data_IF_933644526292
#
_entry.id   IF_933644526292
#
_cell.length_a   1.000
_cell.length_b   1.000
_cell.length_c   1.000
_cell.angle_alpha   90.00
_cell.angle_beta   90.00
_cell.angle_gamma   90.00
#
_symmetry.space_group_name_H-M   'P 1'
#
loop_
_entity.id
_entity.type
_entity.pdbx_description
1 polymer ?
#
# COMPACT_ATOMS: atom_id res chain seq x y z
N UNK A 1 18.00 42.12 -51.49
CA UNK A 1 17.31 42.77 -50.43
C UNK A 1 16.58 40.86 -50.61
N UNK A 2 16.50 40.21 -49.93
CA UNK A 2 15.82 39.09 -49.27
C UNK A 2 14.65 39.15 -48.19
N UNK A 3 13.16 39.19 -49.03
CA UNK A 3 12.32 39.90 -47.77
C UNK A 3 11.44 38.83 -47.49
N UNK A 4 11.64 37.53 -47.63
CA UNK A 4 10.80 36.50 -46.65
C UNK A 4 11.58 34.96 -46.71
N UNK A 5 11.68 34.29 -45.54
CA UNK A 5 12.02 33.53 -44.96
C UNK A 5 11.70 31.81 -45.88
N UNK A 6 10.74 31.84 -46.78
CA UNK A 6 10.61 31.13 -47.80
C UNK A 6 11.23 30.91 -49.49
N UNK A 7 11.62 32.34 -49.43
CA UNK A 7 12.95 32.69 -50.30
C UNK A 7 14.23 32.38 -50.01
N UNK A 8 14.33 32.06 -49.25
CA UNK A 8 15.52 31.21 -48.56
C UNK A 8 15.59 29.54 -48.30
N UNK A 9 14.75 29.16 -48.37
CA UNK A 9 13.77 27.66 -48.18
C UNK A 9 13.52 27.12 -49.86
N UNK A 10 13.37 27.63 -50.89
CA UNK A 10 13.45 27.66 -52.14
C UNK A 10 14.32 27.93 -53.07
N UNK A 11 15.20 27.98 -52.56
CA UNK A 11 16.57 28.20 -53.40
C UNK A 11 17.49 26.78 -53.31
N UNK A 12 16.75 26.04 -53.99
CA UNK A 12 17.44 24.43 -54.26
C UNK A 12 19.14 24.65 -54.40
N UNK A 13 19.82 25.87 -54.88
CA UNK A 13 21.21 25.92 -54.76
C UNK A 13 22.14 25.53 -53.59
N UNK A 14 21.14 25.98 -52.52
CA UNK A 14 21.93 25.44 -51.19
C UNK A 14 21.99 23.83 -50.56
N UNK A 15 21.84 23.25 -51.86
CA UNK A 15 21.32 22.10 -50.94
C UNK A 15 22.37 21.31 -52.53
N UNK A 16 22.68 22.22 -53.47
CA UNK A 16 23.64 21.21 -54.65
C UNK A 16 24.77 21.07 -54.12
N UNK A 17 25.56 19.77 -53.54
CA UNK A 17 26.56 19.64 -53.13
C UNK A 17 26.58 19.07 -51.59
N UNK A 18 25.53 18.41 -51.19
CA UNK A 18 25.19 18.01 -49.95
C UNK A 18 24.46 16.40 -50.61
N UNK A 19 25.89 15.48 -50.53
CA UNK A 19 25.67 14.10 -50.88
C UNK A 19 25.19 13.65 -49.85
N UNK A 20 23.77 13.39 -49.25
CA UNK A 20 23.72 12.80 -48.34
C UNK A 20 24.16 11.54 -48.03
N UNK A 21 25.39 11.34 -47.07
CA UNK A 21 26.10 9.79 -46.98
C UNK A 21 25.36 9.42 -46.21
N UNK A 22 24.27 8.10 -47.04
CA UNK A 22 23.70 7.03 -46.56
C UNK A 22 24.66 6.45 -45.27
N UNK A 23 25.86 6.45 -45.27
CA UNK A 23 26.03 6.39 -43.71
C UNK A 23 25.72 6.72 -42.77
N UNK A 24 25.37 8.25 -42.37
CA UNK A 24 25.16 9.17 -41.88
C UNK A 24 23.54 8.61 -41.38
N UNK A 25 22.37 7.57 -42.04
CA UNK A 25 21.29 7.12 -41.49
C UNK A 25 20.98 5.61 -40.82
N UNK A 26 22.13 4.91 -41.39
CA UNK A 26 22.82 3.67 -40.88
C UNK A 26 22.53 3.65 -39.58
N UNK A 27 21.38 3.32 -38.94
CA UNK A 27 20.96 2.17 -37.64
C UNK A 27 21.05 1.24 -37.43
N UNK A 28 22.48 0.34 -38.08
CA UNK A 28 22.50 -0.87 -38.06
C UNK A 28 23.66 -0.92 -36.49
N UNK A 29 24.59 0.28 -36.64
CA UNK A 29 25.29 0.45 -35.49
C UNK A 29 24.80 0.83 -33.98
N UNK A 30 23.67 1.06 -34.48
CA UNK A 30 22.82 1.55 -32.63
C UNK A 30 21.91 0.38 -32.92
N UNK A 31 21.56 -0.51 -33.82
CA UNK A 31 20.93 -1.77 -33.13
C UNK A 31 21.46 -2.98 -32.66
N UNK A 32 23.20 -2.54 -32.74
CA UNK A 32 23.77 -3.37 -31.68
C UNK A 32 24.04 -2.81 -30.26
N UNK A 33 23.36 -2.26 -29.89
CA UNK A 33 23.79 -1.74 -28.45
C UNK A 33 22.56 -1.64 -27.70
N UNK A 34 21.74 -2.21 -27.97
CA UNK A 34 19.85 -2.46 -27.22
C UNK A 34 19.98 -4.23 -27.36
N UNK A 35 21.02 -4.81 -27.54
CA UNK A 35 20.87 -6.11 -26.79
C UNK A 35 21.85 -6.62 -26.13
N UNK A 36 22.71 -5.92 -25.27
CA UNK A 36 23.23 -6.24 -24.19
C UNK A 36 22.16 -6.63 -23.18
N UNK A 37 21.80 -8.14 -23.48
CA UNK A 37 20.94 -8.88 -22.56
C UNK A 37 21.40 -7.96 -21.05
N UNK A 38 20.84 -6.93 -20.56
CA UNK A 38 20.75 -7.35 -19.13
C UNK A 38 20.03 -8.54 -18.46
N UNK A 39 20.98 -8.98 -18.18
CA UNK A 39 20.42 -9.32 -16.44
C UNK A 39 20.05 -8.71 -15.57
N UNK A 40 18.46 -8.02 -16.05
CA UNK A 40 17.74 -7.90 -15.44
C UNK A 40 17.67 -8.84 -14.09
N UNK A 41 17.91 -8.31 -12.74
CA UNK A 41 18.35 -8.94 -11.42
C UNK A 41 16.73 -9.43 -10.91
N UNK A 42 16.29 -10.46 -11.92
CA UNK A 42 14.89 -10.70 -11.70
C UNK A 42 14.86 -11.19 -10.25
N UNK A 43 13.41 -10.81 -9.73
CA UNK A 43 13.22 -11.45 -8.14
C UNK A 43 13.10 -12.73 -8.41
N UNK A 44 14.02 -13.53 -7.44
CA UNK A 44 13.70 -15.04 -7.00
C UNK A 44 12.31 -14.93 -6.06
N UNK A 45 12.45 -16.06 -5.63
CA UNK A 45 11.50 -16.48 -4.87
C UNK A 45 12.41 -17.18 -4.17
N UNK A 46 12.13 -16.78 -2.54
CA UNK A 46 12.32 -17.58 -1.39
C UNK A 46 12.34 -18.52 -0.72
N UNK A 47 11.34 -19.28 -1.58
CA UNK A 47 10.47 -20.33 -0.73
C UNK A 47 10.85 -20.00 0.50
N UNK A 48 11.26 -21.73 1.18
CA UNK A 48 10.96 -21.83 2.98
C UNK A 48 11.29 -20.65 4.12
N UNK A 49 12.50 -19.83 3.62
CA UNK A 49 13.58 -19.29 3.95
C UNK A 49 12.53 -17.35 3.92
N UNK A 50 11.40 -17.76 3.85
CA UNK A 50 10.58 -16.26 3.68
C UNK A 50 9.56 -16.27 5.24
N UNK A 51 9.51 -17.21 5.61
CA UNK A 51 8.91 -17.47 6.94
C UNK A 51 9.42 -16.31 7.92
N UNK A 52 10.42 -16.02 7.94
CA UNK A 52 11.20 -14.93 8.95
C UNK A 52 10.10 -13.73 8.57
N UNK A 53 10.83 -13.31 7.23
CA UNK A 53 10.35 -12.10 6.68
C UNK A 53 8.67 -11.73 7.03
N UNK A 54 8.14 -12.85 6.15
CA UNK A 54 6.32 -12.94 6.47
C UNK A 54 5.94 -12.48 8.09
N UNK A 55 6.76 -12.79 8.69
CA UNK A 55 6.44 -11.82 10.19
C UNK A 55 6.71 -10.84 10.70
N UNK A 56 7.71 -10.23 9.88
CA UNK A 56 8.41 -8.96 9.82
C UNK A 56 7.42 -8.25 9.38
N UNK A 57 6.86 -8.67 8.05
CA UNK A 57 6.10 -7.37 7.35
C UNK A 57 4.20 -7.65 7.81
N UNK A 58 4.04 -8.87 8.84
CA UNK A 58 2.91 -9.14 9.64
C UNK A 58 2.68 -8.11 10.51
N UNK A 59 4.20 -7.66 10.95
CA UNK A 59 4.31 -7.16 12.34
C UNK A 59 4.62 -5.39 12.23
N UNK A 60 4.76 -5.20 10.66
CA UNK A 60 4.47 -3.61 10.39
C UNK A 60 3.23 -3.19 9.74
N UNK A 61 2.73 -4.22 8.91
CA UNK A 61 1.42 -4.12 9.25
C UNK A 61 0.47 -3.89 10.21
N UNK A 62 0.22 -4.25 11.46
CA UNK A 62 0.21 -4.00 12.14
C UNK A 62 0.49 -2.90 12.89
N UNK A 63 1.43 -2.53 13.15
CA UNK A 63 2.45 -1.48 13.37
C UNK A 63 1.48 0.05 12.48
N UNK A 64 1.40 -0.77 11.08
CA UNK A 64 0.65 0.75 10.51
C UNK A 64 -0.76 0.60 10.77
N UNK A 65 -1.34 -0.59 11.14
CA UNK A 65 -2.82 -0.47 11.68
C UNK A 65 -3.15 0.57 12.91
N UNK A 66 -2.38 0.26 13.97
CA UNK A 66 -2.05 0.56 15.38
C UNK A 66 -1.55 1.81 15.15
N UNK A 67 -1.44 2.84 13.94
CA UNK A 67 -0.59 4.29 14.29
C UNK A 67 1.02 4.09 14.34
N UNK A 68 1.17 3.29 14.82
CA UNK A 68 2.77 3.23 15.30
C UNK A 68 3.45 3.47 14.76
N UNK A 69 3.29 3.13 12.95
CA UNK A 69 4.38 3.34 12.03
C UNK A 69 3.20 4.13 11.04
N UNK A 70 3.71 5.03 10.08
CA UNK A 70 3.46 5.82 9.08
C UNK A 70 4.06 5.60 7.77
N UNK A 71 3.18 5.50 6.71
CA UNK A 71 3.80 5.81 4.88
C UNK A 71 3.90 7.31 4.62
N UNK A 72 5.16 7.57 4.36
CA UNK A 72 5.69 8.79 3.90
C UNK A 72 6.02 8.83 2.12
N UNK A 73 5.57 9.84 1.57
CA UNK A 73 6.32 9.64 0.36
C UNK A 73 7.89 9.93 0.15
N UNK A 74 8.31 9.50 -0.72
CA UNK A 74 9.93 9.33 -0.56
C UNK A 74 10.16 10.95 -1.09
N UNK A 75 9.33 11.43 -1.94
CA UNK A 75 9.94 12.63 -2.14
C UNK A 75 10.03 13.63 -0.85
N UNK A 76 9.20 13.36 -0.19
CA UNK A 76 8.95 14.12 1.37
C UNK A 76 10.34 13.85 2.42
N UNK A 77 10.49 12.85 2.33
CA UNK A 77 12.07 12.70 3.73
C UNK A 77 13.31 13.04 2.36
N UNK A 78 13.63 12.66 1.44
CA UNK A 78 14.41 12.69 0.50
C UNK A 78 15.82 11.92 1.21
N UNK A 79 15.73 10.93 0.15
CA UNK A 79 17.21 10.01 0.72
C UNK A 79 18.65 11.21 0.59
N UNK A 80 19.37 11.02 1.25
CA UNK A 80 20.48 11.59 1.41
C UNK A 80 21.08 11.40 2.74
N UNK A 81 22.20 11.96 2.76
CA UNK A 81 23.32 12.20 4.26
C UNK A 81 22.39 11.89 5.25
N UNK A 82 21.30 12.63 5.56
CA UNK A 82 20.23 12.76 6.44
C UNK A 82 19.71 11.48 6.76
N UNK A 83 19.22 11.29 5.76
CA UNK A 83 18.10 9.56 5.65
C UNK A 83 18.54 9.00 4.65
N UNK A 84 19.85 8.00 4.88
CA UNK A 84 19.94 6.95 4.11
C UNK A 84 19.10 6.00 3.67
N UNK A 85 19.25 5.16 2.96
CA UNK A 85 18.81 3.61 2.78
C UNK A 85 19.76 2.73 3.82
N UNK A 86 18.47 2.48 5.31
CA UNK A 86 19.21 1.70 6.40
C UNK A 86 18.60 0.22 6.42
N UNK A 87 19.74 -0.75 6.66
CA UNK A 87 19.18 -1.87 6.74
C UNK A 87 18.42 -2.12 7.93
N UNK A 88 16.83 -2.58 7.46
CA UNK A 88 16.36 -3.43 8.78
C UNK A 88 14.84 -1.85 8.56
N UNK A 89 15.07 -1.24 7.69
CA UNK A 89 13.81 -0.42 7.02
C UNK A 89 12.99 -1.00 6.11
N UNK A 90 11.46 -0.59 5.53
CA UNK A 90 10.73 -0.80 4.64
C UNK A 90 10.41 0.60 3.77
N UNK A 91 10.43 0.09 2.39
CA UNK A 91 10.00 0.64 1.38
C UNK A 91 8.59 0.37 0.73
N UNK A 92 8.07 0.94 0.45
CA UNK A 92 7.19 0.71 -0.83
C UNK A 92 7.84 1.14 -2.09
N UNK A 93 7.86 0.14 -2.92
CA UNK A 93 7.83 -0.15 -4.48
C UNK A 93 6.77 -0.51 -5.16
N UNK A 94 6.33 0.24 -6.01
CA UNK A 94 5.61 0.31 -7.09
C UNK A 94 4.20 -1.00 -6.39
N UNK A 95 3.94 -0.25 -5.56
CA UNK A 95 2.86 -1.31 -4.70
C UNK A 95 3.20 -2.46 -4.00
N UNK A 96 4.33 -2.34 -3.70
CA UNK A 96 4.70 -4.16 -3.03
C UNK A 96 5.95 -3.32 -2.30
N UNK A 97 5.35 -3.65 -0.54
CA UNK A 97 6.28 -3.75 0.41
C UNK A 97 7.46 -3.86 0.19
N UNK A 98 8.79 -3.93 0.63
CA UNK A 98 10.14 -4.60 0.52
C UNK A 98 10.83 -3.87 2.10
N UNK A 99 11.71 -5.25 2.36
CA UNK A 99 13.06 -4.92 3.59
C UNK A 99 13.93 -5.07 3.12
N UNK A 100 14.99 -3.69 3.47
CA UNK A 100 16.30 -3.83 3.15
C UNK A 100 17.15 -4.81 4.17
N UNK A 101 17.27 -5.99 3.82
CA UNK A 101 17.78 -7.06 4.19
C UNK A 101 19.14 -6.75 4.77
N UNK A 102 19.85 -6.39 3.94
CA UNK A 102 21.84 -5.94 3.87
C UNK A 102 21.98 -4.89 2.82
N UNK A 103 23.34 -4.14 2.72
CA UNK A 103 23.81 -3.72 1.98
C UNK A 103 24.95 -3.31 2.52
N UNK A 104 26.05 -3.73 1.15
CA UNK A 104 27.23 -3.95 1.27
C UNK A 104 28.36 -3.81 -0.09
N UNK A 105 29.41 -3.32 0.29
CA UNK A 105 30.58 -3.31 -1.09
C UNK A 105 30.46 -4.58 -1.98
N UNK A 106 30.09 -4.80 -3.06
CA UNK A 106 30.52 -5.59 -4.04
C UNK A 106 32.20 -6.11 -4.17
N UNK A 107 32.87 -4.94 -3.92
CA UNK A 107 34.30 -5.19 -4.34
C UNK A 107 35.01 -6.01 -2.93
N UNK A 108 34.58 -5.39 -2.00
CA UNK A 108 35.73 -5.54 -0.51
C UNK A 108 34.63 -6.46 0.46
N UNK A 109 33.15 -6.86 -0.28
CA UNK A 109 32.26 -7.61 0.76
C UNK A 109 32.15 -7.54 2.20
N UNK A 110 31.79 -5.81 2.56
CA UNK A 110 31.63 -5.47 3.41
C UNK A 110 30.04 -5.24 3.69
N UNK A 111 29.97 -5.39 4.97
CA UNK A 111 28.18 -5.00 5.13
C UNK A 111 28.77 -3.55 5.84
N UNK A 112 27.24 -2.62 5.56
CA UNK A 112 26.93 -1.70 6.38
C UNK A 112 25.80 -1.49 6.75
N UNK A 113 25.73 -0.95 7.92
CA UNK A 113 24.32 -0.60 8.48
C UNK A 113 23.30 0.62 7.71
N UNK A 114 23.90 0.96 7.04
CA UNK A 114 23.36 2.53 6.16
C UNK A 114 24.96 2.85 5.09
N UNK A 115 23.27 3.67 3.82
CA UNK A 115 24.32 4.13 2.81
C UNK A 115 23.46 4.69 1.62
N UNK A 116 23.95 5.34 1.61
CA UNK A 116 23.59 6.58 0.35
C UNK A 116 24.72 6.33 -1.02
N UNK A 117 25.41 4.85 -0.94
CA UNK A 117 26.79 5.20 -2.06
C UNK A 117 26.08 3.83 -2.87
N UNK A 118 25.83 4.62 -4.13
CA UNK A 118 25.18 4.01 -5.72
C UNK A 118 26.00 2.91 -5.76
N UNK A 119 27.29 2.75 -5.77
CA UNK A 119 28.03 1.52 -6.18
C UNK A 119 27.95 0.41 -4.69
N UNK A 120 27.25 0.85 -4.17
CA UNK A 120 26.84 -0.90 -2.92
C UNK A 120 25.69 -1.33 -3.79
N UNK A 121 25.53 -2.64 -3.34
CA UNK A 121 25.03 -3.41 -3.15
C UNK A 121 23.26 -3.66 -2.15
N UNK A 122 22.52 -3.66 -2.58
CA UNK A 122 21.41 -3.84 -1.55
C UNK A 122 20.56 -5.21 -1.86
N UNK A 123 20.14 -5.95 -0.75
CA UNK A 123 19.62 -7.31 -0.93
C UNK A 123 18.20 -6.55 -0.08
N UNK A 124 17.39 -7.13 -0.90
CA UNK A 124 16.11 -6.39 -0.63
C UNK A 124 14.79 -7.48 -1.21
N UNK A 125 14.04 -7.92 0.30
CA UNK A 125 12.66 -9.44 0.00
C UNK A 125 11.80 -8.49 -0.01
N UNK A 126 10.87 -8.89 -0.49
CA UNK A 126 9.35 -8.54 -1.04
C UNK A 126 8.45 -9.25 -0.03
N UNK A 127 7.60 -8.71 0.05
CA UNK A 127 6.25 -9.15 1.01
C UNK A 127 5.45 -9.99 -0.28
N UNK A 128 5.66 -10.26 -1.16
CA UNK A 128 5.07 -11.49 -1.95
C UNK A 128 5.84 -12.55 -1.89
N UNK A 129 7.23 -12.89 -1.13
CA UNK A 129 8.34 -13.78 -0.75
C UNK A 129 9.29 -13.87 -1.80
N UNK A 130 9.50 -12.59 -2.24
CA UNK A 130 10.72 -12.74 -3.55
C UNK A 130 11.60 -11.55 -3.03
N UNK A 131 13.32 -11.72 -3.63
CA UNK A 131 14.34 -11.62 -2.83
C UNK A 131 14.94 -10.76 -4.41
N UNK A 132 15.76 -9.82 -4.17
CA UNK A 132 16.16 -9.33 -5.23
C UNK A 132 17.96 -8.91 -4.56
N UNK A 133 18.53 -8.46 -5.62
CA UNK A 133 20.29 -8.08 -5.11
C UNK A 133 20.48 -7.49 -6.33
N UNK A 134 20.63 -5.91 -5.82
CA UNK A 134 20.34 -5.00 -7.16
C UNK A 134 21.28 -3.67 -6.46
N UNK A 135 21.93 -2.89 -7.15
CA UNK A 135 22.38 -2.00 -6.88
C UNK A 135 21.80 -1.05 -6.07
N UNK A 136 22.42 -0.32 -5.06
CA UNK A 136 21.80 0.97 -3.95
C UNK A 136 21.11 1.83 -5.24
N UNK A 137 21.82 2.09 -6.18
CA UNK A 137 21.32 3.37 -7.05
C UNK A 137 19.83 2.67 -8.01
N UNK A 138 20.15 1.30 -8.37
CA UNK A 138 18.49 1.34 -8.88
C UNK A 138 17.58 1.24 -7.87
N UNK A 139 18.09 0.32 -6.49
CA UNK A 139 16.54 0.61 -5.93
C UNK A 139 16.35 2.23 -5.63
N UNK A 140 17.13 3.26 -5.09
CA UNK A 140 17.14 4.80 -4.86
C UNK A 140 16.04 5.15 -6.24
N UNK A 141 16.89 4.89 -7.59
CA UNK A 141 15.61 5.55 -8.36
C UNK A 141 14.44 4.68 -8.78
N UNK A 142 14.15 3.21 -8.21
CA UNK A 142 12.77 2.76 -8.41
C UNK A 142 12.28 3.85 -7.32
N UNK A 143 12.39 3.84 -6.67
CA UNK A 143 11.59 4.90 -5.43
C UNK A 143 11.41 6.16 -6.22
N UNK A 144 12.15 6.62 -6.33
CA UNK A 144 11.49 8.33 -7.03
C UNK A 144 11.45 7.74 -8.30
N UNK A 145 11.02 7.20 -8.54
CA UNK A 145 10.09 6.95 -10.14
C UNK A 145 8.67 7.02 -10.01
N UNK A 146 8.31 8.68 -10.28
CA UNK A 146 7.15 9.28 -10.36
C UNK A 146 5.75 8.37 -10.59
N UNK A 147 6.14 6.99 -11.50
CA UNK A 147 5.10 6.16 -11.91
C UNK A 147 4.90 5.14 -11.15
N UNK A 148 5.88 4.63 -10.07
CA UNK A 148 5.70 3.66 -9.07
C UNK A 148 5.61 3.76 -8.01
N UNK A 149 5.84 5.34 -7.67
CA UNK A 149 5.07 6.16 -6.20
C UNK A 149 5.81 5.46 -5.10
N UNK A 150 7.10 5.20 -5.06
CA UNK A 150 7.69 4.96 -3.67
C UNK A 150 7.85 5.79 -2.35
N UNK A 151 7.75 4.78 -1.63
CA UNK A 151 6.84 5.39 0.05
C UNK A 151 8.26 5.05 0.73
N UNK A 152 8.58 5.69 1.68
CA UNK A 152 8.90 5.05 2.74
C UNK A 152 8.02 4.60 4.20
N UNK A 153 8.00 3.52 4.81
CA UNK A 153 7.39 3.04 6.05
C UNK A 153 8.24 3.20 7.33
N UNK A 154 7.56 4.30 7.90
CA UNK A 154 8.61 4.69 9.27
C UNK A 154 9.22 3.69 10.04
N UNK A 155 10.13 4.11 10.90
CA UNK A 155 10.32 3.38 12.31
C UNK A 155 9.11 3.28 13.33
N UNK A 156 9.50 2.45 13.97
CA UNK A 156 8.12 2.87 14.98
C UNK A 156 7.86 3.92 16.07
N UNK A 157 7.01 4.62 15.84
CA UNK A 157 7.10 6.16 17.11
C UNK A 157 6.95 5.44 18.37
N UNK A 158 8.28 4.97 18.84
CA UNK A 158 8.52 5.06 20.28
C UNK A 158 9.37 6.49 20.73
N UNK A 159 9.84 7.06 20.06
CA UNK A 159 10.68 7.99 20.72
C UNK A 159 10.54 9.66 19.36
N UNK A 160 9.72 10.11 18.49
CA UNK A 160 9.43 11.01 17.85
C UNK A 160 8.09 12.10 18.04
N UNK A 161 8.34 12.45 18.90
CA UNK A 161 6.99 13.79 19.15
C UNK A 161 7.92 15.43 18.14
N UNK A 162 8.51 15.04 17.36
CA UNK A 162 9.02 16.01 17.06
C UNK A 162 8.64 16.03 16.09
N UNK A 163 7.74 16.48 15.20
CA UNK A 163 6.68 16.60 13.79
C UNK A 163 5.80 16.64 14.17
N UNK A 164 4.68 17.50 14.89
CA UNK A 164 3.55 18.28 15.07
C UNK A 164 2.30 17.64 14.43
N UNK A 165 2.37 16.42 13.97
CA UNK A 165 1.19 15.81 13.29
C UNK A 165 0.67 15.13 14.53
N UNK A 166 -0.16 15.76 15.83
CA UNK A 166 -0.91 14.81 15.95
C UNK A 166 -1.67 13.95 15.83
N UNK A 167 -1.31 12.48 16.16
CA UNK A 167 -2.80 11.58 15.72
C UNK A 167 -3.99 11.95 15.68
N UNK A 168 -4.51 11.64 14.49
CA UNK A 168 -5.80 12.66 14.24
C UNK A 168 -6.61 11.04 14.67
N UNK A 169 -7.72 10.50 15.16
CA UNK A 169 -8.20 9.26 15.04
C UNK A 169 -9.39 9.96 14.47
N UNK A 170 -9.27 9.55 12.99
CA UNK A 170 -10.60 9.36 12.18
C UNK A 170 -12.11 9.42 12.82
N UNK A 171 -11.87 7.56 13.17
CA UNK A 171 -12.98 7.03 13.58
C UNK A 171 -12.32 5.50 14.17
N UNK A 172 -13.52 4.98 14.50
CA UNK A 172 -13.37 3.41 14.72
C UNK A 172 -13.77 2.05 13.52
N UNK A 173 -13.62 1.50 13.54
CA UNK A 173 -14.03 -0.12 12.57
C UNK A 173 -14.48 -0.44 13.80
N UNK A 174 -16.10 -1.07 14.15
CA UNK A 174 -16.47 -1.84 15.23
C UNK A 174 -16.89 -3.06 14.85
N UNK A 175 -16.93 -4.36 15.79
CA UNK A 175 -17.54 -5.58 15.06
C UNK A 175 -18.11 -5.85 16.37
N UNK A 176 -19.39 -5.98 16.46
CA UNK A 176 -20.52 -6.17 17.35
C UNK A 176 -21.29 -7.57 16.55
N UNK A 177 -21.81 -8.34 17.64
CA UNK A 177 -22.54 -9.91 17.84
C UNK A 177 -24.05 -9.52 17.98
N UNK A 178 -24.82 -9.74 17.53
CA UNK A 178 -26.10 -10.40 18.06
C UNK A 178 -26.16 -10.98 18.95
N UNK A 179 -27.30 -9.70 20.16
CA UNK A 179 -27.86 -10.56 21.30
C UNK A 179 -28.78 -10.66 21.86
N UNK A 180 -29.93 -10.45 20.80
CA UNK A 180 -31.01 -10.43 21.32
C UNK A 180 -31.81 -11.62 21.29
N UNK A 181 -32.93 -11.94 21.16
CA UNK A 181 -33.48 -13.26 21.85
C UNK A 181 -33.87 -14.14 20.63
N UNK A 182 -34.21 -13.96 19.38
CA UNK A 182 -33.93 -15.03 18.16
C UNK A 182 -32.94 -16.04 17.62
N UNK A 183 -33.15 -16.92 18.34
CA UNK A 183 -32.47 -18.36 18.01
C UNK A 183 -31.70 -18.41 16.98
N UNK A 184 -33.05 -18.45 15.49
CA UNK A 184 -31.78 -18.36 14.01
C UNK A 184 -30.64 -17.14 13.70
N UNK A 185 -30.52 -16.40 14.48
CA UNK A 185 -29.55 -15.01 14.40
C UNK A 185 -28.26 -15.76 15.82
N UNK A 186 -28.85 -16.13 17.28
CA UNK A 186 -27.81 -16.76 17.85
C UNK A 186 -27.30 -18.11 17.69
N UNK A 187 -27.48 -18.67 17.28
CA UNK A 187 -27.01 -20.18 16.63
C UNK A 187 -26.20 -20.13 15.19
N UNK A 188 -26.12 -18.66 14.21
CA UNK A 188 -25.58 -19.03 13.11
C UNK A 188 -23.77 -18.87 13.76
N UNK A 189 -23.20 -19.31 14.02
CA UNK A 189 -21.57 -19.42 13.76
C UNK A 189 -21.18 -18.13 13.16
N UNK A 190 -19.71 -17.24 13.80
CA UNK A 190 -18.95 -15.96 13.12
C UNK A 190 -20.33 -14.98 12.57
N UNK A 191 -21.39 -14.64 13.00
CA UNK A 191 -22.37 -14.02 12.93
C UNK A 191 -21.54 -12.95 13.21
N UNK A 192 -21.56 -11.60 11.98
CA UNK A 192 -20.96 -10.20 12.83
C UNK A 192 -21.32 -9.29 11.98
N UNK A 193 -21.48 -7.95 12.58
CA UNK A 193 -21.85 -6.83 12.08
C UNK A 193 -20.76 -5.76 11.95
N UNK A 194 -20.16 -5.35 10.45
CA UNK A 194 -19.30 -4.82 10.61
C UNK A 194 -19.43 -3.01 10.43
N UNK A 195 -19.00 -2.24 10.90
CA UNK A 195 -19.46 -0.76 10.33
C UNK A 195 -18.03 -0.23 11.03
N UNK A 196 -18.59 1.32 10.66
CA UNK A 196 -17.90 2.81 10.81
C UNK A 196 -18.39 3.54 11.71
N UNK A 197 -17.87 3.88 12.92
CA UNK A 197 -18.16 4.97 13.87
C UNK A 197 -16.67 6.31 13.97
N UNK A 198 -16.91 7.30 14.21
CA UNK A 198 -16.31 8.43 15.18
C UNK A 198 -16.98 8.40 16.68
N UNK A 199 -17.99 7.25 16.76
CA UNK A 199 -18.24 7.66 18.25
C UNK A 199 -19.22 6.15 18.38
N UNK A 200 -18.56 5.29 18.85
CA UNK A 200 -19.26 3.74 19.07
C UNK A 200 -20.36 3.80 20.16
N UNK A 201 -20.29 4.62 21.06
CA UNK A 201 -20.97 4.38 22.06
C UNK A 201 -22.09 5.40 21.60
N UNK A 202 -22.13 5.63 21.12
CA UNK A 202 -23.42 7.10 20.76
C UNK A 202 -24.16 5.85 19.01
N UNK A 203 -22.94 5.56 18.72
CA UNK A 203 -23.54 4.47 17.18
C UNK A 203 -24.51 3.14 17.63
N UNK A 204 -23.99 2.60 19.03
CA UNK A 204 -24.63 1.31 19.22
C UNK A 204 -25.69 1.80 20.71
N UNK A 205 -26.01 3.14 21.24
CA UNK A 205 -27.13 3.36 21.98
C UNK A 205 -28.38 2.57 21.71
N UNK A 206 -28.92 3.23 20.30
CA UNK A 206 -30.18 2.55 19.77
C UNK A 206 -30.48 1.38 18.51
N UNK A 207 -29.76 1.03 19.03
CA UNK A 207 -29.74 -0.88 18.44
C UNK A 207 -30.81 -1.59 18.20
N UNK A 208 -32.17 -1.51 19.41
CA UNK A 208 -32.98 -2.47 19.31
C UNK A 208 -34.01 -1.68 18.70
N UNK A 209 -33.92 -0.10 17.98
CA UNK A 209 -34.87 0.42 17.34
C UNK A 209 -34.19 0.83 16.05
N UNK A 210 -33.04 0.12 15.68
CA UNK A 210 -32.24 0.12 14.39
C UNK A 210 -32.70 -1.41 13.76
N UNK A 211 -33.52 -0.89 12.39
CA UNK A 211 -33.07 -2.54 11.46
C UNK A 211 -32.00 -2.92 10.92
N UNK A 212 -30.77 -2.12 10.88
CA UNK A 212 -29.51 -2.42 10.63
C UNK A 212 -28.91 -3.67 11.67
N UNK A 213 -29.86 -3.51 13.23
CA UNK A 213 -29.20 -4.07 14.07
C UNK A 213 -30.61 -5.33 14.24
N UNK A 214 -31.06 -5.56 13.63
CA UNK A 214 -32.12 -6.45 13.53
C UNK A 214 -33.20 -6.27 14.64
N UNK A 215 -33.51 -4.73 15.20
CA UNK A 215 -34.22 -4.22 16.42
C UNK A 215 -33.90 -5.00 17.78
N UNK A 216 -32.61 -5.21 17.72
CA UNK A 216 -32.43 -6.50 18.67
C UNK A 216 -30.75 -5.48 19.53
N UNK A 217 -30.87 -5.93 20.40
CA UNK A 217 -29.19 -5.35 21.44
C UNK A 217 -28.04 -6.29 20.90
N UNK A 218 -27.08 -5.42 20.60
CA UNK A 218 -25.98 -6.19 20.69
C UNK A 218 -24.37 -6.49 21.71
N UNK A 219 -23.66 -7.02 21.14
CA UNK A 219 -22.35 -6.68 22.04
C UNK A 219 -21.35 -6.04 21.29
N UNK A 220 -20.73 -5.09 21.83
CA UNK A 220 -19.15 -4.98 21.39
C UNK A 220 -18.58 -6.38 21.14
N UNK A 221 -17.56 -6.60 20.62
CA UNK A 221 -16.87 -7.51 20.17
C UNK A 221 -15.56 -7.24 20.07
N UNK A 222 -14.85 -6.28 19.29
CA UNK A 222 -13.48 -5.58 19.25
C UNK A 222 -14.16 -3.77 18.25
N UNK A 223 -13.40 -3.71 18.79
CA UNK A 223 -12.90 -2.16 17.68
C UNK A 223 -11.59 -2.14 17.34
N UNK A 224 -11.25 -1.07 16.17
CA UNK A 224 -9.88 -0.65 15.43
C UNK A 224 -10.09 0.81 15.41
N UNK A 225 -9.06 1.11 15.98
CA UNK A 225 -9.20 2.69 15.74
C UNK A 225 -8.40 2.73 14.57
N UNK A 226 -9.22 3.57 14.03
CA UNK A 226 -8.35 4.85 12.36
C UNK A 226 -8.12 5.44 12.40
N UNK A 227 -6.71 5.90 11.90
CA UNK A 227 -6.03 7.28 12.09
C UNK A 227 -5.98 7.96 10.53
N UNK A 228 -5.79 8.88 10.51
CA UNK A 228 -5.22 9.90 9.54
C UNK A 228 -5.99 8.74 8.10
N UNK A 229 -7.04 8.42 8.18
CA UNK A 229 -7.95 7.41 6.81
C UNK A 229 -9.29 8.36 6.54
N UNK A 230 -9.71 8.80 5.52
CA UNK A 230 -11.23 9.62 5.41
C UNK A 230 -11.95 8.42 5.59
N UNK A 231 -12.97 8.95 6.17
CA UNK A 231 -14.22 7.79 6.69
C UNK A 231 -15.00 6.91 5.31
N UNK A 232 -15.29 7.70 4.27
CA UNK A 232 -15.95 7.04 3.12
C UNK A 232 -15.22 5.99 2.39
N UNK A 233 -13.61 6.35 1.88
CA UNK A 233 -12.59 5.40 1.87
C UNK A 233 -12.62 4.27 2.59
N UNK A 234 -12.44 4.19 3.95
CA UNK A 234 -13.15 3.02 4.65
C UNK A 234 -14.08 2.32 4.61
N UNK A 235 -15.47 2.56 4.44
CA UNK A 235 -16.60 2.04 4.09
C UNK A 235 -16.63 1.65 2.76
N UNK A 236 -16.04 2.43 1.98
CA UNK A 236 -16.15 1.79 0.59
C UNK A 236 -15.17 0.30 0.44
N UNK A 237 -14.12 0.41 1.08
CA UNK A 237 -13.40 -0.78 1.05
C UNK A 237 -13.63 -1.88 2.20
N UNK A 238 -14.31 -1.65 3.38
CA UNK A 238 -15.07 -2.73 3.82
C UNK A 238 -16.45 -3.13 2.82
N UNK A 239 -16.85 -2.48 2.64
CA UNK A 239 -18.65 -2.99 1.40
C UNK A 239 -17.61 -4.04 0.42
N UNK A 240 -16.90 -2.95 -0.32
CA UNK A 240 -16.15 -4.20 -1.10
C UNK A 240 -15.36 -5.61 -0.79
N UNK A 241 -14.79 -5.77 0.04
CA UNK A 241 -13.60 -6.27 0.57
C UNK A 241 -14.56 -7.46 1.74
N UNK A 242 -15.53 -7.46 1.83
CA UNK A 242 -16.55 -8.37 2.41
C UNK A 242 -17.73 -8.71 1.65
N UNK A 243 -18.24 -8.27 0.63
CA UNK A 243 -19.48 -8.40 -0.49
C UNK A 243 -19.47 -9.69 -0.85
N UNK A 244 -18.46 -10.58 -0.43
CA UNK A 244 -18.86 -11.74 -0.44
C UNK A 244 -19.08 -13.07 0.53
N UNK A 245 -18.79 -12.25 1.66
CA UNK A 245 -19.25 -12.75 2.83
C UNK A 245 -20.51 -11.86 3.84
N UNK A 246 -21.10 -10.94 2.55
CA UNK A 246 -22.31 -10.56 3.12
C UNK A 246 -23.57 -11.90 3.39
N UNK A 247 -24.39 -11.50 4.46
CA UNK A 247 -25.38 -12.30 4.61
C UNK A 247 -26.90 -11.38 4.02
N UNK A 248 -28.07 -11.89 3.56
CA UNK A 248 -29.13 -11.10 3.43
C UNK A 248 -29.93 -11.72 4.35
N UNK A 249 -29.89 -11.28 5.09
CA UNK A 249 -31.07 -11.35 6.69
C UNK A 249 -32.27 -10.61 6.45
N UNK A 250 -33.33 -11.56 6.19
CA UNK A 250 -34.90 -10.64 6.89
C UNK A 250 -35.74 -11.26 8.08
N UNK A 251 -36.43 -10.21 8.60
CA UNK A 251 -36.74 -9.94 9.72
C UNK A 251 -38.25 -9.55 9.13
N UNK A 252 -39.42 -9.35 9.98
CA UNK A 252 -40.64 -9.12 9.92
C UNK A 252 -40.69 -7.89 11.13
N UNK A 253 -40.85 -6.56 10.25
CA UNK A 253 -41.48 -5.54 11.64
C UNK A 253 -42.18 -5.33 12.48
N UNK A 254 -42.47 -4.67 13.50
CA UNK A 254 -43.88 -4.36 14.21
C UNK A 254 -45.02 -3.97 13.71
N UNK A 255 -44.49 -3.73 12.39
CA UNK A 255 -45.71 -3.67 10.99
C UNK A 255 -46.26 -4.42 10.16
N UNK A 256 -45.57 -5.07 10.43
CA UNK A 256 -46.07 -6.84 9.55
C UNK A 256 -45.24 -6.39 8.58
N UNK A 257 -44.34 -5.53 8.15
CA UNK A 257 -43.59 -6.21 6.86
C UNK A 257 -41.93 -6.59 6.82
N UNK A 258 -41.76 -7.01 6.29
CA UNK A 258 -40.39 -7.63 5.62
C UNK A 258 -39.51 -6.54 5.29
N UNK A 259 -38.45 -6.79 6.25
CA UNK A 259 -37.24 -5.78 6.40
C UNK A 259 -36.03 -7.08 6.10
N UNK A 260 -35.43 -6.01 5.27
CA UNK A 260 -34.21 -7.05 4.76
C UNK A 260 -32.93 -6.41 4.81
N UNK A 261 -31.91 -7.15 5.86
CA UNK A 261 -30.91 -6.10 6.19
C UNK A 261 -29.97 -7.06 5.43
N UNK A 262 -28.79 -5.92 5.27
CA UNK A 262 -26.95 -6.78 4.19
C UNK A 262 -25.93 -6.25 5.06
N UNK A 263 -26.16 -5.40 6.32
CA UNK A 263 -24.82 -5.17 7.18
C UNK A 263 -24.06 -6.25 7.97
N UNK A 264 -24.73 -7.40 7.90
CA UNK A 264 -23.75 -8.92 8.55
C UNK A 264 -23.24 -9.85 7.53
N UNK A 265 -22.16 -10.24 8.33
CA UNK A 265 -21.19 -11.15 7.81
C UNK A 265 -21.16 -12.16 8.99
N UNK A 266 -20.79 -13.41 7.75
CA UNK A 266 -20.19 -14.63 8.00
C UNK A 266 -18.49 -15.14 8.03
N UNK A 267 -17.90 -14.88 8.90
CA UNK A 267 -16.14 -13.82 8.78
C UNK A 267 -15.76 -13.90 10.02
N UNK A 268 -14.75 -15.05 10.16
CA UNK A 268 -13.86 -15.03 11.38
C UNK A 268 -13.30 -13.49 12.06
N UNK A 269 -13.15 -13.41 12.99
CA UNK A 269 -12.41 -11.96 13.73
C UNK A 269 -10.92 -12.19 13.28
N UNK A 270 -10.28 -13.00 12.99
CA UNK A 270 -9.03 -13.10 12.50
C UNK A 270 -8.72 -12.57 11.08
N UNK A 271 -9.62 -12.99 9.92
CA UNK A 271 -9.86 -12.56 8.67
C UNK A 271 -10.07 -10.93 8.74
N UNK A 272 -11.25 -10.28 9.76
CA UNK A 272 -11.89 -9.14 10.20
C UNK A 272 -10.12 -8.42 10.31
N UNK A 273 -9.46 -8.85 11.63
CA UNK A 273 -8.21 -8.13 12.04
C UNK A 273 -7.39 -8.10 11.15
N UNK A 274 -6.93 -9.07 9.74
CA UNK A 274 -6.44 -8.93 8.93
C UNK A 274 -6.85 -7.70 7.62
N UNK A 275 -8.10 -8.44 7.08
CA UNK A 275 -8.65 -7.38 6.36
C UNK A 275 -8.33 -5.95 6.75
N UNK A 276 -8.68 -5.53 8.29
CA UNK A 276 -8.36 -3.73 8.53
C UNK A 276 -6.91 -3.38 8.38
N UNK A 277 -6.18 -4.44 8.78
CA UNK A 277 -4.62 -4.24 8.44
C UNK A 277 -4.35 -3.65 7.08
N UNK A 278 -4.28 -4.83 6.12
CA UNK A 278 -4.63 -4.63 4.47
C UNK A 278 -5.40 -3.41 4.01
N UNK A 279 -6.65 -3.25 4.42
CA UNK A 279 -6.95 -1.76 4.38
C UNK A 279 -6.25 -0.65 4.41
N UNK A 280 -6.01 -0.43 5.49
CA UNK A 280 -4.86 0.39 6.41
C UNK A 280 -3.83 0.71 5.36
N UNK A 281 -2.71 -0.51 5.43
CA UNK A 281 -2.07 0.01 4.37
C UNK A 281 -2.40 0.29 3.15
N UNK A 282 -3.56 -0.31 2.40
CA UNK A 282 -3.51 0.32 0.98
C UNK A 282 -4.31 1.44 0.96
N UNK A 283 -5.15 2.08 2.05
CA UNK A 283 -5.89 3.52 1.67
C UNK A 283 -4.49 4.55 2.27
N UNK A 284 -4.00 4.14 3.10
CA UNK A 284 -2.03 5.43 3.17
C UNK A 284 -1.69 5.38 2.10
N UNK A 285 -1.43 4.20 1.12
CA UNK A 285 -0.54 4.23 0.10
C UNK A 285 -1.18 4.71 -1.17
N UNK A 286 -2.45 4.97 -1.44
CA UNK A 286 -3.55 5.73 -2.35
C UNK A 286 -4.20 7.29 -1.41
N UNK A 287 -3.05 7.57 -0.24
CA UNK A 287 -3.43 8.91 0.02
C UNK A 287 -2.53 9.70 -0.55
#
# INVERSE_FOLDING_TARGET
>A
MFDDLDDILSDDSLFEGLELDSKLFNSKRYKRTVSVKTKSHQRKSMGNHFSYYKNLFMAVRADLADGSRQIRNISDVEISQKSPIKQGNFYIDNGVMLYVDKIYNPETGQEVSESTDRKYKVHTVYENGTENFIWLLSLVSSLYDKKRNGRLVTEKIEDLEIMGKKHITTGYIYVVKYAGKDERFLKMENLYKIGYAKDITKRLSNTENESTYLYSPVKLVTSYEIQNIDARKVETYLHHALADKRLELSLISASGKEITVNEWFAVSLDEVSKLVQEMVVKLQMNS
#
